data_IF_025889721679
#
_entry.id   IF_025889721679
#
_cell.length_a   1.000
_cell.length_b   1.000
_cell.length_c   1.000
_cell.angle_alpha   90.00
_cell.angle_beta   90.00
_cell.angle_gamma   90.00
#
_symmetry.space_group_name_H-M   'P 1'
#
loop_
_entity.id
_entity.type
_entity.pdbx_description
1 polymer ?
#
# COMPACT_ATOMS: atom_id res chain seq x y z
N UNK A 1 6.74 24.91 -16.79
CA UNK A 1 5.51 23.61 -17.12
C UNK A 1 5.32 22.42 -16.02
N UNK A 2 3.93 22.30 -15.63
CA UNK A 2 3.75 22.19 -14.32
C UNK A 2 3.76 20.76 -14.26
N UNK A 3 4.36 19.57 -13.54
CA UNK A 3 4.49 18.55 -13.40
C UNK A 3 4.21 18.03 -11.53
N UNK A 4 4.26 16.70 -11.60
CA UNK A 4 4.01 16.19 -10.46
C UNK A 4 5.76 15.34 -10.10
N UNK A 5 6.11 15.57 -8.96
CA UNK A 5 7.63 14.88 -8.50
C UNK A 5 7.44 14.32 -7.51
N UNK A 6 6.81 14.17 -6.89
CA UNK A 6 5.76 13.03 -5.88
C UNK A 6 4.88 13.28 -5.27
N UNK A 7 4.00 12.06 -5.30
CA UNK A 7 2.85 11.85 -4.77
C UNK A 7 2.59 10.66 -3.95
N UNK A 8 2.89 10.26 -2.64
CA UNK A 8 3.04 9.86 -1.68
C UNK A 8 1.42 9.83 -0.52
N UNK A 9 0.55 9.20 -0.32
CA UNK A 9 -0.41 8.95 1.08
C UNK A 9 0.15 8.98 2.65
N UNK A 10 0.05 9.86 3.07
CA UNK A 10 0.17 9.23 4.43
C UNK A 10 -0.56 8.14 5.00
N UNK A 11 -1.57 8.27 4.68
CA UNK A 11 -2.53 6.83 4.54
C UNK A 11 -3.34 6.74 3.21
N UNK A 12 -4.49 5.42 3.18
CA UNK A 12 -4.84 5.29 2.24
C UNK A 12 -6.19 4.82 3.32
N UNK A 13 -7.35 5.27 2.99
CA UNK A 13 -8.75 4.34 3.83
C UNK A 13 -10.03 3.79 3.14
N UNK A 14 -10.03 2.68 3.25
CA UNK A 14 -11.53 1.89 2.41
C UNK A 14 -12.54 2.23 3.40
N UNK A 15 -13.67 2.75 2.53
CA UNK A 15 -15.02 2.79 3.17
C UNK A 15 -15.78 2.02 2.39
N UNK A 16 -17.00 1.86 2.40
CA UNK A 16 -17.52 0.89 1.35
C UNK A 16 -18.21 1.28 0.09
N UNK A 17 -17.98 2.97 0.12
CA UNK A 17 -18.20 3.67 -1.27
C UNK A 17 -17.62 4.27 -1.84
N UNK A 18 -16.33 4.41 -1.15
CA UNK A 18 -15.54 4.97 -1.63
C UNK A 18 -13.51 4.97 -0.90
N UNK A 19 -12.95 5.60 -1.79
CA UNK A 19 -11.37 5.24 -1.00
C UNK A 19 -11.06 6.50 -0.84
N UNK A 20 -10.38 6.65 0.18
CA UNK A 20 -9.92 8.41 0.65
C UNK A 20 -8.38 8.08 0.75
N UNK A 21 -7.91 8.71 -0.42
CA UNK A 21 -5.80 8.97 -0.09
C UNK A 21 -5.81 10.29 0.75
N UNK A 22 -5.19 10.35 2.16
CA UNK A 22 -5.03 11.13 2.71
C UNK A 22 -3.54 11.59 2.89
N UNK A 23 -3.17 12.75 2.94
CA UNK A 23 -1.79 13.24 2.29
C UNK A 23 -1.56 13.93 3.56
N UNK A 24 -0.24 14.20 4.04
CA UNK A 24 0.30 15.17 4.88
C UNK A 24 1.30 15.61 4.22
N UNK A 25 2.18 16.82 5.49
CA UNK A 25 2.95 18.04 5.03
C UNK A 25 3.73 17.13 4.69
N UNK A 26 4.17 17.86 3.08
CA UNK A 26 5.46 17.58 2.08
C UNK A 26 5.38 15.78 1.25
N UNK A 27 4.28 15.09 1.81
CA UNK A 27 3.85 13.90 0.92
C UNK A 27 3.53 14.26 -0.58
N UNK A 28 2.93 15.32 -0.65
CA UNK A 28 3.37 15.84 -2.37
C UNK A 28 3.82 16.88 -2.67
N UNK A 29 4.64 17.00 -4.15
CA UNK A 29 5.41 17.99 -4.18
C UNK A 29 4.77 17.98 -5.92
N UNK A 30 4.82 19.65 -6.20
CA UNK A 30 4.67 19.91 -7.65
C UNK A 30 5.98 20.83 -7.76
N UNK A 31 6.73 20.65 -9.41
CA UNK A 31 7.46 21.54 -10.07
C UNK A 31 6.59 22.18 -10.74
N UNK A 32 6.67 23.80 -10.74
CA UNK A 32 6.28 25.00 -11.07
C UNK A 32 7.62 25.64 -11.54
N UNK A 33 7.19 26.40 -13.08
CA UNK A 33 8.79 26.62 -13.68
C UNK A 33 9.65 26.61 -13.25
N UNK A 34 10.40 25.05 -12.96
CA UNK A 34 11.86 24.18 -12.41
C UNK A 34 11.56 24.48 -10.45
N UNK A 35 10.75 25.32 -9.79
CA UNK A 35 10.76 25.57 -8.39
C UNK A 35 9.91 24.47 -8.02
N UNK A 36 10.06 23.83 -7.13
CA UNK A 36 9.31 22.52 -6.19
C UNK A 36 8.94 23.60 -5.12
N UNK A 37 7.26 22.67 -5.59
CA UNK A 37 6.83 23.33 -4.23
C UNK A 37 5.45 21.95 -3.47
N UNK A 38 6.37 22.62 -2.00
CA UNK A 38 5.58 21.21 -0.83
C UNK A 38 4.32 21.23 -0.65
N UNK A 39 3.91 20.76 -0.60
CA UNK A 39 2.22 20.51 0.19
C UNK A 39 2.36 20.68 1.45
N UNK A 40 1.29 21.61 1.92
CA UNK A 40 0.64 21.86 3.36
C UNK A 40 -0.65 21.73 3.62
N UNK A 41 -1.21 21.16 4.32
CA UNK A 41 -2.37 20.91 4.81
C UNK A 41 -3.48 22.06 5.51
N UNK A 42 -3.34 23.06 4.59
CA UNK A 42 -3.89 24.51 4.69
C UNK A 42 -5.45 24.38 5.03
N UNK A 43 -5.86 23.63 3.77
CA UNK A 43 -7.41 23.70 2.82
C UNK A 43 -7.50 21.90 2.94
N UNK A 44 -7.48 21.54 2.03
CA UNK A 44 -8.05 20.09 1.95
C UNK A 44 -7.11 19.21 1.59
N UNK A 45 -6.97 17.77 2.14
CA UNK A 45 -6.06 17.06 2.60
C UNK A 45 -6.17 15.56 1.89
N UNK A 46 -7.40 15.52 1.46
CA UNK A 46 -7.81 14.14 1.06
C UNK A 46 -8.65 14.34 -0.39
N UNK A 47 -7.89 13.20 -1.16
CA UNK A 47 -8.95 12.56 -2.26
C UNK A 47 -9.47 11.44 -2.38
N UNK A 48 -10.80 11.70 -2.81
CA UNK A 48 -12.25 10.63 -2.11
C UNK A 48 -12.06 10.33 -3.68
N UNK A 49 -12.25 8.99 -3.92
CA UNK A 49 -12.62 8.58 -5.37
C UNK A 49 -14.02 7.38 -5.15
N UNK A 50 -15.03 7.44 -5.89
CA UNK A 50 -15.61 6.73 -5.72
C UNK A 50 -15.47 5.19 -6.04
N UNK A 51 -15.52 4.23 -5.44
CA UNK A 51 -15.33 2.93 -5.93
C UNK A 51 -15.75 2.45 -6.93
N UNK A 52 -17.71 2.74 -7.14
CA UNK A 52 -17.79 2.20 -8.47
C UNK A 52 -17.71 2.93 -9.65
N UNK A 53 -17.65 4.13 -9.55
CA UNK A 53 -16.96 4.93 -10.33
C UNK A 53 -15.94 5.06 -10.85
N UNK A 54 -15.24 4.89 -10.28
CA UNK A 54 -13.53 5.59 -9.90
C UNK A 54 -13.53 6.90 -9.79
N UNK A 55 -14.39 7.71 -10.33
CA UNK A 55 -14.17 8.63 -10.41
C UNK A 55 -14.15 9.80 -9.37
N UNK A 56 -13.08 10.95 -9.36
CA UNK A 56 -12.94 11.75 -8.20
C UNK A 56 -13.72 12.54 -7.56
N UNK A 57 -14.43 12.50 -6.45
CA UNK A 57 -15.33 13.21 -5.98
C UNK A 57 -15.53 14.95 -5.52
N UNK A 58 -14.25 14.72 -5.32
CA UNK A 58 -14.07 16.48 -4.62
C UNK A 58 -12.85 16.78 -5.69
N UNK A 59 -13.21 17.14 -6.96
CA UNK A 59 -12.74 17.58 -8.06
C UNK A 59 -12.40 19.04 -7.53
N UNK A 60 -13.38 19.85 -6.70
CA UNK A 60 -13.52 21.47 -6.77
C UNK A 60 -12.57 21.93 -5.73
N UNK A 61 -11.99 20.80 -4.89
CA UNK A 61 -11.05 20.80 -3.87
C UNK A 61 -9.88 21.10 -3.72
N UNK A 62 -9.60 22.78 -2.89
CA UNK A 62 -7.80 22.85 -3.45
C UNK A 62 -7.12 22.58 -2.28
N UNK A 63 -5.74 22.29 -3.21
CA UNK A 63 -4.85 21.76 -2.19
C UNK A 63 -3.18 23.34 -2.30
N UNK A 64 -3.30 22.83 -1.12
CA UNK A 64 -1.76 23.91 -1.17
C UNK A 64 -0.75 23.72 -0.97
N UNK A 65 0.31 24.47 -2.06
CA UNK A 65 1.53 24.04 -1.87
C UNK A 65 2.48 25.32 -1.62
N UNK A 66 3.87 25.23 -0.60
CA UNK A 66 4.67 26.11 -0.49
C UNK A 66 5.68 26.26 -0.90
N UNK A 67 6.66 27.10 -1.16
CA UNK A 67 8.25 27.13 -1.50
C UNK A 67 8.33 28.63 -0.72
N UNK A 68 9.03 28.85 0.76
CA UNK A 68 9.24 29.32 1.39
C UNK A 68 8.40 30.27 1.90
N UNK A 69 8.45 31.10 1.38
CA UNK A 69 7.05 31.98 1.90
C UNK A 69 6.07 32.58 0.63
N UNK A 70 6.15 31.55 -0.51
CA UNK A 70 5.32 31.85 -1.57
C UNK A 70 4.38 30.29 -1.26
N UNK A 71 2.90 30.49 -1.60
CA UNK A 71 2.06 30.08 -1.63
C UNK A 71 1.23 29.26 -2.69
N UNK A 72 1.22 28.58 -3.60
CA UNK A 72 -0.17 28.33 -4.66
C UNK A 72 -0.95 27.39 -4.16
N UNK A 73 -2.19 27.47 -4.94
CA UNK A 73 -3.40 26.91 -4.21
C UNK A 73 -4.10 26.28 -5.68
N UNK A 74 -4.07 25.41 -6.01
CA UNK A 74 -4.28 24.41 -6.84
C UNK A 74 -5.58 23.70 -6.81
N UNK A 75 -6.97 23.69 -7.64
CA UNK A 75 -7.66 22.92 -7.10
C UNK A 75 -7.34 21.28 -7.87
N UNK A 76 -8.50 20.41 -7.56
CA UNK A 76 -8.00 18.93 -7.93
C UNK A 76 -8.13 18.72 -8.92
N UNK A 77 -9.12 19.53 -9.76
CA UNK A 77 -9.49 19.64 -11.36
C UNK A 77 -8.50 19.86 -12.36
N UNK A 78 -7.60 20.45 -11.73
CA UNK A 78 -6.16 20.99 -12.53
C UNK A 78 -5.06 19.91 -12.16
N UNK A 79 -5.12 18.94 -10.92
CA UNK A 79 -4.15 18.34 -11.16
C UNK A 79 -4.76 17.03 -11.81
N UNK A 80 -5.66 16.53 -12.05
CA UNK A 80 -6.52 15.45 -12.36
C UNK A 80 -6.15 15.31 -14.41
N UNK A 81 -6.09 16.94 -14.76
CA UNK A 81 -5.84 17.13 -16.22
C UNK A 81 -4.02 16.53 -16.38
N UNK A 82 -2.81 16.44 -15.05
CA UNK A 82 -1.82 15.95 -15.50
C UNK A 82 -1.82 14.71 -15.68
N UNK A 83 -0.99 13.87 -16.63
CA UNK A 83 -1.10 12.29 -17.15
C UNK A 83 -0.71 11.98 -15.63
N UNK A 84 0.99 12.58 -15.71
CA UNK A 84 1.40 11.82 -14.11
C UNK A 84 0.95 11.84 -12.84
N UNK A 85 0.04 13.24 -12.66
CA UNK A 85 -0.51 12.80 -11.56
C UNK A 85 -1.60 11.67 -11.45
N UNK A 86 -2.52 11.73 -12.44
CA UNK A 86 -3.68 10.61 -13.03
C UNK A 86 -3.08 8.91 -12.55
N UNK A 87 -1.64 8.80 -13.12
CA UNK A 87 -0.86 7.78 -13.23
C UNK A 87 -0.09 7.05 -11.59
N UNK A 88 0.14 8.21 -10.88
CA UNK A 88 0.38 8.14 -9.83
C UNK A 88 -0.82 7.65 -8.75
N UNK A 89 -2.16 8.56 -8.95
CA UNK A 89 -3.08 8.63 -8.11
C UNK A 89 -3.84 7.33 -8.21
N UNK A 90 -3.71 6.70 -9.16
CA UNK A 90 -4.24 5.36 -10.02
C UNK A 90 -3.49 3.91 -9.33
N UNK A 91 -1.83 4.45 -9.33
CA UNK A 91 -0.71 3.21 -8.94
C UNK A 91 -1.39 3.53 -7.04
N UNK A 92 -2.03 4.31 -6.58
CA UNK A 92 -1.81 4.07 -5.33
C UNK A 92 -3.49 3.49 -4.93
N UNK A 93 -4.60 3.45 -5.77
CA UNK A 93 -5.67 3.47 -5.61
C UNK A 93 -5.97 1.76 -5.99
N UNK A 94 -4.84 1.41 -6.42
CA UNK A 94 -4.87 0.23 -7.87
C UNK A 94 -5.55 -0.82 -7.01
N UNK A 95 -4.56 -1.15 -5.71
CA UNK A 95 -4.86 -2.32 -5.05
C UNK A 95 -5.67 -2.10 -3.96
N UNK A 96 -6.37 -1.33 -3.98
CA UNK A 96 -8.08 -0.99 -3.07
C UNK A 96 -9.30 -0.85 -3.83
N UNK A 97 -9.22 -0.77 -5.00
CA UNK A 97 -10.09 -0.58 -6.20
C UNK A 97 -10.45 -1.74 -6.59
N UNK A 98 -9.42 -2.82 -6.66
CA UNK A 98 -9.17 -4.19 -7.13
C UNK A 98 -9.11 -5.14 -5.49
N UNK A 99 -9.83 -4.64 -4.52
CA UNK A 99 -9.28 -4.90 -3.33
C UNK A 99 -9.05 -6.10 -3.47
N UNK A 100 -7.23 -6.27 -3.28
CA UNK A 100 -6.30 -7.49 -3.41
C UNK A 100 -6.71 -8.91 -2.61
N UNK A 101 -7.96 -9.65 -2.77
CA UNK A 101 -7.64 -10.90 -3.50
C UNK A 101 -6.77 -10.80 -5.01
N UNK A 102 -5.70 -10.37 -5.17
CA UNK A 102 -4.83 -11.73 -5.41
C UNK A 102 -5.06 -12.80 -4.79
N UNK A 103 -5.80 -14.01 -5.32
CA UNK A 103 -5.75 -15.05 -4.96
C UNK A 103 -4.24 -14.86 -4.71
N UNK A 104 -3.82 -14.99 -3.22
CA UNK A 104 -2.70 -15.77 -3.09
C UNK A 104 -2.87 -17.30 -3.17
N UNK A 105 -2.58 -18.02 -4.27
CA UNK A 105 -3.36 -18.94 -4.62
C UNK A 105 -3.28 -19.87 -3.77
N UNK A 106 -4.10 -20.67 -2.86
CA UNK A 106 -4.40 -21.28 -1.30
C UNK A 106 -2.76 -21.83 -1.49
N UNK A 107 -2.68 -22.85 -3.13
CA UNK A 107 -1.66 -23.83 -3.33
C UNK A 107 -0.38 -23.40 -2.67
N UNK A 108 -0.14 -21.61 -2.94
CA UNK A 108 1.54 -21.28 -2.99
C UNK A 108 1.21 -21.30 -1.77
N UNK A 109 0.15 -20.90 -0.59
CA UNK A 109 0.15 -20.65 0.34
C UNK A 109 0.18 -22.18 1.08
N UNK A 110 -0.04 -22.85 1.09
CA UNK A 110 -0.35 -24.14 1.70
C UNK A 110 1.08 -24.52 1.20
N UNK A 111 1.62 -24.56 0.27
CA UNK A 111 3.38 -24.67 0.13
C UNK A 111 4.28 -24.34 0.63
N UNK A 112 4.14 -23.02 0.86
CA UNK A 112 5.01 -22.32 1.96
C UNK A 112 4.58 -22.82 3.39
N UNK A 113 3.25 -23.07 4.05
CA UNK A 113 2.79 -23.48 5.13
C UNK A 113 3.43 -25.32 5.00
N UNK A 114 3.24 -26.18 4.02
CA UNK A 114 3.83 -27.60 4.35
C UNK A 114 4.88 -27.07 4.55
N UNK A 115 6.09 -26.62 3.79
CA UNK A 115 7.60 -26.39 4.20
C UNK A 115 8.14 -26.06 5.12
N UNK A 116 7.69 -24.74 6.00
CA UNK A 116 7.80 -24.32 7.30
C UNK A 116 6.80 -25.40 8.12
N UNK A 117 6.38 -26.28 8.07
CA UNK A 117 6.08 -27.56 9.00
C UNK A 117 6.96 -28.33 8.75
N UNK A 118 7.23 -28.67 7.49
CA UNK A 118 8.10 -29.67 7.76
C UNK A 118 9.66 -29.51 8.37
N UNK A 119 10.27 -27.99 8.25
CA UNK A 119 11.42 -27.48 9.07
C UNK A 119 11.30 -27.55 10.24
N UNK A 120 10.11 -26.91 11.25
CA UNK A 120 9.39 -27.47 12.56
C UNK A 120 9.81 -28.97 12.39
N UNK A 121 8.99 -29.36 12.32
CA UNK A 121 9.18 -31.20 12.50
C UNK A 121 10.76 -31.61 12.64
N UNK A 122 11.55 -30.97 11.25
CA UNK A 122 12.88 -31.96 11.43
C UNK A 122 13.72 -30.89 13.04
N UNK A 123 13.17 -29.68 13.39
CA UNK A 123 14.04 -29.00 14.45
C UNK A 123 13.82 -29.52 15.50
N UNK A 124 12.26 -30.35 15.82
CA UNK A 124 11.64 -31.15 16.83
C UNK A 124 12.71 -32.37 17.12
N UNK A 125 12.44 -33.15 15.73
CA UNK A 125 13.63 -34.58 15.62
C UNK A 125 14.80 -34.13 16.34
N UNK A 126 15.63 -33.05 15.53
CA UNK A 126 16.74 -32.51 16.16
C UNK A 126 16.82 -32.23 17.51
N UNK A 127 15.67 -31.56 18.46
CA UNK A 127 15.83 -31.80 19.93
C UNK A 127 15.53 -32.28 20.67
N UNK A 128 14.88 -33.40 20.19
CA UNK A 128 14.82 -35.15 20.90
C UNK A 128 16.04 -35.76 20.52
N UNK A 129 16.39 -35.69 19.98
CA UNK A 129 18.05 -36.18 20.02
C UNK A 129 18.87 -35.24 20.92
N UNK A 130 19.16 -34.49 20.88
CA UNK A 130 19.81 -33.38 21.82
C UNK A 130 19.19 -33.85 22.96
N UNK A 131 17.84 -34.16 23.74
CA UNK A 131 17.39 -34.42 24.72
C UNK A 131 17.03 -36.33 25.04
N UNK A 132 18.23 -36.87 23.86
CA UNK A 132 17.67 -37.90 24.40
C UNK A 132 15.88 -38.96 24.35
N UNK A 133 15.40 -37.98 24.20
CA UNK A 133 13.85 -37.85 23.83
C UNK A 133 13.75 -39.48 22.67
N UNK A 134 13.36 -40.37 22.94
CA UNK A 134 13.38 -41.38 22.09
C UNK A 134 11.99 -41.54 21.71
N UNK A 135 10.67 -41.29 22.45
CA UNK A 135 9.62 -41.68 22.28
C UNK A 135 9.18 -40.24 21.08
N UNK A 136 9.85 -39.22 21.97
CA UNK A 136 9.68 -37.76 20.88
C UNK A 136 10.25 -37.81 19.11
N UNK A 137 11.46 -38.60 19.15
CA UNK A 137 12.17 -38.85 17.80
C UNK A 137 11.31 -39.64 17.15
N UNK A 138 10.74 -40.74 17.02
CA UNK A 138 9.79 -41.80 17.02
C UNK A 138 8.18 -41.06 16.01
N UNK A 139 7.93 -40.55 17.09
CA UNK A 139 6.26 -39.98 16.75
C UNK A 139 6.65 -38.82 15.43
N UNK A 140 7.99 -37.91 15.77
CA UNK A 140 8.10 -37.09 15.25
C UNK A 140 8.31 -37.03 13.72
N UNK A 141 10.17 -38.40 13.73
CA UNK A 141 10.06 -39.13 12.15
C UNK A 141 8.67 -39.64 11.51
N UNK A 142 7.99 -40.18 12.28
CA UNK A 142 6.54 -40.99 11.56
C UNK A 142 6.17 -40.16 10.99
N UNK A 143 5.54 -38.81 11.39
CA UNK A 143 4.93 -37.73 11.01
C UNK A 143 5.79 -36.83 9.68
N UNK A 144 6.67 -37.01 9.79
CA UNK A 144 7.24 -36.41 8.87
C UNK A 144 7.59 -37.58 7.41
N UNK A 145 7.38 -38.54 7.77
CA UNK A 145 6.87 -39.63 6.62
C UNK A 145 5.73 -39.82 5.82
N UNK A 146 4.31 -39.24 7.04
CA UNK A 146 3.25 -39.25 6.33
C UNK A 146 2.79 -38.25 5.86
N UNK A 147 3.53 -36.88 5.42
CA UNK A 147 3.41 -35.71 4.72
C UNK A 147 4.11 -35.72 3.67
#
# INVERSE_FOLDING_TARGET
MLSVKMLKPYYVKEEENCIRVVLAYQYFSLSLDDKVYQFVPLESREIRINRETQKVENEQDVFVFQKGKEYSRVALSELLKLKDFMAHLNSIIHPYLNGDKTPIEQEEVDLVIIELEKQNIKRVIDYALETNDYQLFLDYTNKLNDM
#
